data_IF_198826565073
#
_entry.id   IF_198826565073
#
_cell.length_a   1.000
_cell.length_b   1.000
_cell.length_c   1.000
_cell.angle_alpha   90.00
_cell.angle_beta   90.00
_cell.angle_gamma   90.00
#
_symmetry.space_group_name_H-M   'P 1'
#
loop_
_entity.id
_entity.type
_entity.pdbx_description
1 polymer ?
#
# COMPACT_ATOMS: atom_id res chain seq x y z
N UNK A 1 -7.23 -23.89 -24.26
CA UNK A 1 -6.17 -23.14 -24.04
C UNK A 1 -5.71 -22.48 -24.97
N UNK A 2 -4.81 -21.22 -25.10
CA UNK A 2 -4.26 -20.52 -26.10
C UNK A 2 -3.22 -19.50 -25.71
N UNK A 3 -1.87 -20.52 -25.30
CA UNK A 3 -1.00 -19.78 -25.31
C UNK A 3 -0.06 -19.34 -26.41
N UNK A 4 -0.54 -17.85 -26.01
CA UNK A 4 0.08 -16.77 -27.18
C UNK A 4 0.74 -16.04 -25.97
N UNK A 5 2.35 -15.68 -26.65
CA UNK A 5 3.11 -15.53 -25.54
C UNK A 5 2.65 -13.94 -25.68
N UNK A 6 2.14 -13.29 -26.00
CA UNK A 6 1.25 -12.03 -26.53
C UNK A 6 0.58 -11.68 -25.25
N UNK A 7 -0.25 -12.84 -24.31
CA UNK A 7 -1.39 -12.65 -23.48
C UNK A 7 -0.16 -12.85 -22.01
N UNK A 8 0.88 -13.20 -22.12
CA UNK A 8 1.95 -13.25 -20.98
C UNK A 8 2.61 -11.71 -21.09
N UNK A 9 3.08 -11.20 -22.10
CA UNK A 9 3.55 -9.74 -22.12
C UNK A 9 2.38 -8.82 -21.82
N UNK A 10 1.48 -9.07 -22.10
CA UNK A 10 -0.09 -8.08 -22.00
C UNK A 10 -0.30 -8.31 -20.43
N UNK A 11 0.03 -8.88 -18.99
CA UNK A 11 0.03 -9.84 -18.05
C UNK A 11 0.77 -9.12 -17.75
N UNK A 12 2.40 -8.99 -17.95
CA UNK A 12 3.52 -8.47 -17.40
C UNK A 12 3.66 -6.89 -17.43
N UNK A 13 2.46 -5.86 -18.30
CA UNK A 13 2.35 -5.15 -18.14
C UNK A 13 1.20 -4.16 -17.63
N UNK A 14 0.30 -5.14 -16.78
CA UNK A 14 -0.79 -5.40 -15.93
C UNK A 14 -0.05 -5.35 -14.76
N UNK A 15 1.05 -5.89 -14.95
CA UNK A 15 1.35 -6.43 -13.49
C UNK A 15 2.50 -5.32 -12.96
N UNK A 16 3.03 -4.72 -14.24
CA UNK A 16 3.99 -3.76 -13.78
C UNK A 16 3.60 -2.22 -13.10
N UNK A 17 2.15 -2.48 -13.40
CA UNK A 17 1.25 -1.18 -13.08
C UNK A 17 0.64 -1.05 -11.93
N UNK A 18 0.40 -2.28 -11.79
CA UNK A 18 -0.05 -2.68 -9.89
C UNK A 18 1.42 -2.64 -9.28
N UNK A 19 2.23 -3.21 -9.63
CA UNK A 19 3.14 -2.52 -8.83
C UNK A 19 4.00 -1.15 -8.44
N UNK A 20 3.81 -0.42 -9.49
CA UNK A 20 4.04 0.87 -8.95
C UNK A 20 2.87 1.11 -7.88
N UNK A 21 1.60 1.19 -8.25
CA UNK A 21 0.36 1.08 -7.03
C UNK A 21 0.59 1.05 -5.60
N UNK A 22 1.23 -0.34 -5.85
CA UNK A 22 1.77 -1.18 -4.34
C UNK A 22 2.81 -0.31 -3.92
N UNK A 23 4.07 0.14 -4.66
CA UNK A 23 5.27 0.76 -3.92
C UNK A 23 4.72 2.26 -3.58
N UNK A 24 3.67 2.78 -4.20
CA UNK A 24 3.35 4.19 -3.61
C UNK A 24 2.41 3.74 -2.61
N UNK A 25 1.26 2.56 -2.27
CA UNK A 25 1.05 2.54 -0.94
C UNK A 25 2.09 1.61 0.41
N UNK A 26 3.14 1.20 -0.15
CA UNK A 26 3.87 0.43 0.90
C UNK A 26 5.06 1.99 1.65
N UNK A 27 4.99 3.02 0.65
CA UNK A 27 5.65 4.24 0.98
C UNK A 27 4.81 5.04 1.79
N UNK A 28 3.33 4.79 1.82
CA UNK A 28 2.26 6.06 1.87
C UNK A 28 2.65 5.34 3.33
N UNK A 29 2.59 3.41 3.73
CA UNK A 29 2.88 2.76 5.08
C UNK A 29 3.69 3.01 6.14
N UNK A 30 5.08 2.78 4.89
CA UNK A 30 5.89 3.30 5.89
C UNK A 30 6.07 4.72 6.77
N UNK A 31 5.30 5.56 5.52
CA UNK A 31 5.27 6.86 6.12
C UNK A 31 4.57 7.42 6.92
N UNK A 32 3.44 6.80 7.17
CA UNK A 32 2.12 6.98 8.55
C UNK A 32 3.46 6.26 9.49
N UNK A 33 3.63 5.30 9.74
CA UNK A 33 4.69 4.35 10.47
C UNK A 33 5.59 4.74 11.66
N UNK A 34 6.66 5.68 10.55
CA UNK A 34 7.57 6.80 10.90
C UNK A 34 6.83 7.63 11.55
N UNK A 35 5.63 8.48 11.30
CA UNK A 35 5.24 9.61 11.61
C UNK A 35 4.73 9.18 13.38
N UNK A 36 3.96 8.05 13.49
CA UNK A 36 3.78 7.54 14.45
C UNK A 36 4.52 7.07 15.50
N UNK A 37 6.20 6.65 15.16
CA UNK A 37 6.74 6.06 16.18
C UNK A 37 7.92 7.60 16.15
N UNK A 38 7.60 8.81 15.60
CA UNK A 38 8.52 9.88 15.78
C UNK A 38 7.17 10.94 17.09
N UNK A 39 6.10 10.81 16.99
CA UNK A 39 4.77 11.15 17.84
C UNK A 39 5.02 10.17 19.48
N UNK A 40 5.71 9.40 19.13
CA UNK A 40 5.40 8.14 20.36
C UNK A 40 6.64 8.56 20.73
N UNK A 41 7.74 9.41 20.11
CA UNK A 41 9.22 9.02 20.65
C UNK A 41 8.86 10.59 21.09
N UNK A 42 8.53 11.36 20.80
CA UNK A 42 8.08 12.57 21.86
C UNK A 42 7.08 12.68 22.87
N UNK A 43 6.58 11.21 23.28
CA UNK A 43 5.33 10.61 24.80
C UNK A 43 4.72 11.83 24.07
N UNK A 44 3.93 12.43 22.93
CA UNK A 44 2.89 12.69 22.85
C UNK A 44 1.53 11.87 21.95
N UNK A 45 1.63 10.34 21.47
CA UNK A 45 1.45 9.60 21.42
C UNK A 45 0.89 8.28 22.31
N UNK A 46 -0.63 8.30 21.76
CA UNK A 46 -1.90 7.20 22.62
C UNK A 46 -2.02 6.25 21.96
N UNK A 47 -1.60 4.69 22.44
CA UNK A 47 -1.87 3.93 22.25
C UNK A 47 -2.62 3.81 21.12
N UNK A 48 -4.38 4.27 21.35
CA UNK A 48 -4.94 4.69 20.88
C UNK A 48 -5.04 5.14 19.16
N UNK A 49 -3.93 6.24 19.47
CA UNK A 49 -3.64 6.95 18.33
C UNK A 49 -2.77 5.96 17.08
N UNK A 50 -2.06 5.62 17.82
CA UNK A 50 -1.23 4.25 16.94
C UNK A 50 -1.87 3.11 16.46
N UNK A 51 -2.79 2.70 16.93
CA UNK A 51 -3.85 1.60 16.33
C UNK A 51 -4.75 2.23 15.59
N UNK A 52 -5.03 3.71 15.20
CA UNK A 52 -6.34 4.32 14.57
C UNK A 52 -5.52 4.07 13.27
N UNK A 53 -3.98 5.22 13.37
CA UNK A 53 -3.37 5.49 12.14
C UNK A 53 -2.59 3.91 11.88
N UNK A 54 -2.47 2.59 12.54
CA UNK A 54 -2.04 1.55 11.48
C UNK A 54 -3.46 0.88 10.71
N UNK A 55 -4.31 0.82 11.52
CA UNK A 55 -5.73 0.76 10.52
C UNK A 55 -6.32 1.64 9.32
N UNK A 56 -6.06 2.74 9.97
CA UNK A 56 -6.55 3.54 8.66
C UNK A 56 -5.72 3.79 7.64
N UNK A 57 -3.84 3.55 7.42
CA UNK A 57 -3.29 3.08 6.30
C UNK A 57 -3.33 2.10 5.81
N UNK A 58 -4.15 0.89 6.68
CA UNK A 58 -4.37 -0.55 6.18
C UNK A 58 -5.83 -0.40 4.71
N UNK A 59 -6.63 0.58 5.71
CA UNK A 59 -7.44 0.68 4.84
C UNK A 59 -7.33 1.75 3.65
N UNK A 60 -6.49 2.50 3.80
CA UNK A 60 -6.19 3.35 2.19
C UNK A 60 -5.21 2.15 1.27
N UNK A 61 -4.60 1.42 1.74
CA UNK A 61 -3.82 0.63 1.09
C UNK A 61 -4.73 -0.33 0.54
N UNK A 62 -5.51 -0.69 1.53
CA UNK A 62 -6.94 -1.87 0.55
C UNK A 62 -7.46 -1.23 -0.61
N UNK A 63 -8.04 0.15 -0.33
CA UNK A 63 -8.58 0.45 -1.09
C UNK A 63 -7.98 1.27 -2.52
N UNK A 64 -6.67 1.77 -2.10
CA UNK A 64 -5.64 1.85 -3.76
C UNK A 64 -5.20 0.21 -4.25
N UNK A 65 -5.30 -0.96 -3.50
CA UNK A 65 -5.10 -1.84 -4.00
C UNK A 65 -5.93 -2.82 -4.83
N UNK A 66 -7.16 -2.31 -4.40
CA UNK A 66 -8.46 -2.62 -5.36
C UNK A 66 -8.62 -1.53 -6.48
N UNK A 67 -8.28 -0.17 -6.45
CA UNK A 67 -8.35 0.45 -7.66
C UNK A 67 -7.36 -0.12 -8.80
N UNK A 68 -5.85 -0.65 -8.17
CA UNK A 68 -4.97 -1.48 -9.17
C UNK A 68 -6.00 -2.39 -9.81
N UNK A 69 -6.26 -3.29 -9.18
CA UNK A 69 -7.25 -4.31 -10.00
C UNK A 69 -8.50 -4.19 -10.73
N UNK A 70 -8.64 -3.02 -11.43
CA UNK A 70 -9.47 -2.46 -12.36
C UNK A 70 -9.02 -1.91 -13.23
#
# INVERSE_FOLDING_TARGET
MTDEPSKIAKAVQISRKTLAIVKQNIVFAIGVKVLVLLLAAMGMASMWAAVFADVGVAVIAILNAMRAMK
#
